data_IF_756728170688
#
_entry.id   IF_756728170688
#
_cell.length_a   1.000
_cell.length_b   1.000
_cell.length_c   1.000
_cell.angle_alpha   90.00
_cell.angle_beta   90.00
_cell.angle_gamma   90.00
#
_symmetry.space_group_name_H-M   'P 1'
#
loop_
_entity.id
_entity.type
_entity.pdbx_description
1 polymer ?
#
# COMPACT_ATOMS: atom_id res chain seq x y z
N UNK A 1 33.33 -5.13 -9.14
CA UNK A 1 32.38 -6.06 -10.23
C UNK A 1 31.46 -6.82 -9.21
N UNK A 2 30.12 -6.47 -9.18
CA UNK A 2 28.84 -6.44 -8.54
C UNK A 2 28.59 -8.20 -8.18
N UNK A 3 28.62 -8.84 -6.93
CA UNK A 3 28.25 -9.57 -6.65
C UNK A 3 26.74 -10.37 -7.44
N UNK A 4 25.63 -9.61 -7.85
CA UNK A 4 24.76 -9.83 -9.17
C UNK A 4 25.51 -10.72 -10.51
N UNK A 5 26.50 -10.11 -10.72
CA UNK A 5 27.47 -10.51 -12.14
C UNK A 5 27.81 -12.16 -11.99
N UNK A 6 28.29 -12.26 -10.45
CA UNK A 6 28.77 -13.72 -9.87
C UNK A 6 27.28 -14.31 -9.54
N UNK A 7 26.51 -14.14 -9.63
CA UNK A 7 25.21 -15.16 -9.31
C UNK A 7 24.55 -15.83 -11.09
N UNK A 8 24.74 -14.31 -11.72
CA UNK A 8 24.90 -14.83 -13.21
C UNK A 8 25.43 -15.55 -14.24
N UNK A 9 26.15 -15.70 -13.73
CA UNK A 9 27.42 -16.68 -14.30
C UNK A 9 27.55 -17.99 -13.82
N UNK A 10 26.79 -18.01 -12.86
CA UNK A 10 27.09 -19.85 -12.08
C UNK A 10 25.68 -20.37 -12.56
N UNK A 11 24.61 -19.45 -12.98
CA UNK A 11 23.19 -20.46 -13.73
C UNK A 11 23.73 -20.39 -15.25
N UNK A 12 24.79 -19.81 -15.79
CA UNK A 12 25.19 -20.07 -16.96
C UNK A 12 25.92 -21.49 -17.35
N UNK A 13 26.78 -21.99 -16.63
CA UNK A 13 27.51 -23.31 -16.68
C UNK A 13 27.38 -24.41 -15.63
N UNK A 14 26.35 -25.84 -16.50
CA UNK A 14 25.99 -26.56 -15.98
C UNK A 14 26.87 -27.40 -15.89
N UNK A 15 27.51 -27.83 -14.42
CA UNK A 15 27.93 -28.91 -13.91
C UNK A 15 27.37 -28.98 -12.41
N UNK A 16 27.10 -30.63 -12.21
CA UNK A 16 26.53 -31.40 -11.25
C UNK A 16 25.34 -30.90 -10.13
N UNK A 17 23.70 -30.96 -9.99
CA UNK A 17 23.13 -31.14 -9.43
C UNK A 17 23.23 -31.11 -8.08
N UNK A 18 24.46 -31.25 -7.61
CA UNK A 18 25.01 -31.22 -5.93
C UNK A 18 25.41 -30.55 -5.46
N UNK A 19 26.27 -29.77 -6.80
CA UNK A 19 26.85 -28.15 -6.57
C UNK A 19 26.13 -26.85 -6.49
N UNK A 20 24.79 -27.07 -6.89
CA UNK A 20 23.75 -25.78 -6.89
C UNK A 20 23.07 -26.11 -5.55
N UNK A 21 22.75 -26.89 -5.07
CA UNK A 21 21.93 -27.63 -3.88
C UNK A 21 22.24 -26.86 -2.95
N UNK A 22 24.04 -27.13 -2.77
CA UNK A 22 24.77 -26.14 -1.66
C UNK A 22 24.86 -24.46 -2.05
N UNK A 23 25.06 -24.49 -3.24
CA UNK A 23 24.87 -22.78 -3.60
C UNK A 23 23.86 -22.16 -3.00
N UNK A 24 22.52 -22.81 -3.20
CA UNK A 24 21.29 -22.44 -3.50
C UNK A 24 20.57 -22.04 -1.62
N UNK A 25 21.28 -23.10 -1.08
CA UNK A 25 21.01 -22.72 0.24
C UNK A 25 22.19 -21.65 1.00
N UNK A 26 23.11 -21.52 0.58
CA UNK A 26 23.91 -20.45 1.27
C UNK A 26 23.28 -19.00 0.61
N UNK A 27 22.89 -19.21 -0.50
CA UNK A 27 22.13 -17.77 -1.09
C UNK A 27 20.69 -17.11 -0.60
N UNK A 28 20.36 -18.77 0.16
CA UNK A 28 18.65 -18.17 0.71
C UNK A 28 19.19 -17.91 2.07
N UNK A 29 20.45 -18.12 2.79
CA UNK A 29 20.76 -17.66 3.83
C UNK A 29 21.13 -16.50 4.32
N UNK A 30 21.95 -16.01 2.52
CA UNK A 30 22.46 -14.82 2.57
C UNK A 30 21.70 -13.17 2.75
N UNK A 31 20.36 -14.24 1.78
CA UNK A 31 18.91 -13.69 1.51
C UNK A 31 18.32 -12.94 2.49
N UNK A 32 17.74 -14.10 3.72
CA UNK A 32 17.73 -13.83 4.66
C UNK A 32 18.08 -13.13 5.77
N UNK A 33 19.87 -13.23 5.39
CA UNK A 33 20.54 -11.88 6.15
C UNK A 33 20.27 -10.48 5.89
N UNK A 34 20.21 -10.42 4.88
CA UNK A 34 20.15 -9.11 4.21
C UNK A 34 18.76 -8.88 4.19
N UNK A 35 17.55 -9.36 3.92
CA UNK A 35 16.13 -9.05 4.62
C UNK A 35 16.18 -8.51 5.96
N UNK A 36 16.87 -8.81 7.22
CA UNK A 36 17.04 -9.00 8.44
C UNK A 36 18.22 -7.67 8.42
N UNK A 37 18.96 -7.41 7.84
CA UNK A 37 19.62 -5.79 7.75
C UNK A 37 19.03 -4.79 7.21
N UNK A 38 18.01 -5.07 6.03
CA UNK A 38 17.26 -4.00 5.58
C UNK A 38 16.56 -4.06 6.52
N UNK A 39 15.05 -4.90 7.04
CA UNK A 39 14.66 -4.71 8.34
C UNK A 39 15.04 -3.51 9.45
N UNK A 40 16.37 -3.76 10.18
CA UNK A 40 17.13 -3.06 10.98
C UNK A 40 17.31 -1.61 10.27
N UNK A 41 17.86 -1.31 9.03
CA UNK A 41 17.95 -0.07 8.62
C UNK A 41 16.59 0.63 7.97
N UNK A 42 15.60 -0.02 7.91
CA UNK A 42 14.22 0.51 8.21
C UNK A 42 13.96 1.10 9.31
N UNK A 43 13.90 0.34 10.21
CA UNK A 43 13.63 1.20 11.76
C UNK A 43 14.46 2.54 12.22
N UNK A 44 15.49 2.05 11.96
CA UNK A 44 16.79 3.27 11.82
C UNK A 44 16.25 4.73 11.18
N UNK A 45 15.57 4.28 9.79
CA UNK A 45 15.08 5.17 9.00
C UNK A 45 13.27 5.90 9.63
N UNK A 46 13.07 5.35 9.98
CA UNK A 46 11.23 5.24 10.84
C UNK A 46 12.11 6.30 12.14
N UNK A 47 13.28 6.06 13.05
CA UNK A 47 13.41 7.13 14.00
C UNK A 47 13.77 8.22 13.50
N UNK A 48 14.65 8.44 12.10
CA UNK A 48 15.13 9.22 11.46
C UNK A 48 13.98 10.44 11.07
N UNK A 49 13.13 9.46 10.51
CA UNK A 49 11.82 10.11 10.32
C UNK A 49 11.09 10.95 11.30
N UNK A 50 11.10 10.20 12.77
CA UNK A 50 10.78 10.66 14.15
C UNK A 50 11.34 12.24 13.84
N UNK A 51 12.41 12.42 13.95
CA UNK A 51 13.47 13.12 14.26
C UNK A 51 12.75 14.31 13.17
N UNK A 52 13.31 14.51 12.36
CA UNK A 52 12.68 15.26 11.13
C UNK A 52 11.02 15.63 11.23
N UNK A 53 10.16 14.90 11.43
CA UNK A 53 9.14 15.48 12.32
C UNK A 53 8.63 16.06 13.33
N UNK A 54 9.66 16.08 14.60
CA UNK A 54 10.12 16.77 15.51
C UNK A 54 10.56 17.98 15.20
N UNK A 55 11.65 17.99 14.36
CA UNK A 55 12.10 19.46 13.71
C UNK A 55 10.89 20.57 12.70
N UNK A 56 10.02 19.75 12.15
CA UNK A 56 8.74 20.08 11.28
C UNK A 56 8.16 20.80 12.51
N UNK A 57 7.58 20.30 13.71
CA UNK A 57 6.96 20.85 14.10
C UNK A 57 7.51 21.85 15.04
N UNK A 58 8.67 21.97 15.64
CA UNK A 58 9.61 23.09 16.47
C UNK A 58 9.32 24.40 15.76
N UNK A 59 9.47 24.06 14.23
CA UNK A 59 9.51 25.11 13.28
C UNK A 59 8.36 25.47 13.01
N UNK A 60 7.02 24.87 12.91
CA UNK A 60 6.03 25.40 12.81
C UNK A 60 5.29 26.06 14.31
N UNK A 61 5.58 25.61 15.47
CA UNK A 61 5.21 26.07 16.68
C UNK A 61 5.82 27.96 16.52
N UNK A 62 7.23 28.01 15.57
CA UNK A 62 7.96 29.19 15.73
C UNK A 62 7.41 30.26 14.95
N UNK A 63 6.76 29.54 13.51
CA UNK A 63 6.03 30.21 12.49
C UNK A 63 4.92 31.00 12.78
N UNK A 64 4.17 30.17 13.82
CA UNK A 64 2.89 30.31 14.28
C UNK A 64 3.23 31.46 15.58
N UNK A 65 3.59 31.51 15.91
CA UNK A 65 4.46 32.60 17.26
C UNK A 65 4.79 33.27 16.79
N UNK A 66 5.42 33.50 15.47
CA UNK A 66 5.67 35.02 14.90
C UNK A 66 4.63 35.58 14.61
N UNK A 67 3.78 34.47 13.63
CA UNK A 67 2.39 34.73 13.44
C UNK A 67 1.42 35.86 14.42
N UNK A 68 1.36 35.18 15.49
CA UNK A 68 1.05 36.04 16.35
C UNK A 68 1.61 37.09 17.35
N UNK A 69 2.19 37.21 17.20
CA UNK A 69 3.15 38.40 17.66
C UNK A 69 2.85 39.86 16.41
N UNK A 70 2.97 38.99 15.28
CA UNK A 70 2.31 39.98 14.28
C UNK A 70 1.10 40.51 14.36
N UNK A 71 0.59 39.76 14.96
CA UNK A 71 -1.41 40.19 15.00
C UNK A 71 -1.55 40.87 15.97
N UNK A 72 -0.51 40.72 17.38
CA UNK A 72 -0.92 41.42 18.50
C UNK A 72 -0.23 42.93 18.34
N UNK A 73 0.90 43.09 18.10
CA UNK A 73 1.51 44.49 17.53
C UNK A 73 0.83 45.14 16.51
N UNK A 74 0.52 44.49 15.50
CA UNK A 74 -0.36 45.47 14.48
C UNK A 74 -1.90 45.64 15.16
N UNK A 75 -2.16 45.09 16.31
CA UNK A 75 -3.53 45.40 16.95
C UNK A 75 -3.02 46.44 18.04
N UNK A 76 -1.49 46.57 18.46
CA UNK A 76 -1.12 48.02 19.11
C UNK A 76 -1.10 48.72 18.26
N UNK A 77 -0.26 49.07 17.07
CA UNK A 77 -0.06 50.01 16.02
C UNK A 77 -0.94 50.64 15.64
N UNK A 78 -2.81 49.64 15.17
CA UNK A 78 -3.87 50.51 14.95
C UNK A 78 -4.00 51.15 16.33
N UNK A 79 -4.68 50.94 17.62
CA UNK A 79 -4.62 51.29 18.89
C UNK A 79 -4.01 52.97 19.05
N UNK A 80 -2.63 52.70 19.20
CA UNK A 80 -1.67 53.72 19.12
C UNK A 80 -1.79 54.75 18.09
N UNK A 81 -2.17 54.58 17.15
CA UNK A 81 -2.45 55.25 15.59
C UNK A 81 -3.90 56.24 16.09
N UNK A 82 -4.75 55.63 16.60
CA UNK A 82 -6.49 56.13 17.07
C UNK A 82 -6.50 57.09 18.11
N UNK A 83 -5.22 56.49 18.89
CA UNK A 83 -5.46 57.68 20.08
C UNK A 83 -4.13 58.81 19.81
N UNK A 84 -3.44 58.86 18.66
CA UNK A 84 -2.65 60.03 18.01
C UNK A 84 -0.93 59.95 18.63
N UNK A 85 -0.87 58.59 19.20
CA UNK A 85 0.32 58.13 19.02
C UNK A 85 1.07 57.71 18.59
N UNK A 86 1.64 58.76 17.20
CA UNK A 86 2.25 58.52 16.07
C UNK A 86 3.85 57.67 16.14
N UNK A 87 5.10 58.14 17.09
CA UNK A 87 5.79 57.23 17.68
C UNK A 87 5.79 55.75 18.00
N UNK A 88 4.66 55.64 18.89
CA UNK A 88 4.62 54.36 19.40
C UNK A 88 4.05 53.53 18.55
N UNK A 89 2.97 53.98 17.64
CA UNK A 89 2.84 53.02 16.39
C UNK A 89 4.06 52.78 15.27
N UNK A 90 4.26 53.85 15.35
CA UNK A 90 5.79 53.44 14.60
C UNK A 90 7.23 52.50 15.07
N UNK A 91 7.02 51.94 16.13
CA UNK A 91 7.51 51.46 16.85
C UNK A 91 7.26 49.96 17.05
N UNK A 92 5.57 50.03 17.01
CA UNK A 92 4.96 48.93 16.92
C UNK A 92 5.08 48.26 15.30
N UNK A 93 5.16 48.94 14.26
CA UNK A 93 5.32 48.61 13.28
C UNK A 93 6.66 48.11 13.01
N UNK A 94 8.08 48.47 13.23
CA UNK A 94 8.83 48.08 13.17
C UNK A 94 9.12 46.42 14.30
N UNK A 95 8.47 46.43 15.18
CA UNK A 95 8.44 45.07 15.63
C UNK A 95 7.45 43.97 14.92
N UNK A 96 6.82 44.63 14.19
CA UNK A 96 6.16 43.49 13.45
C UNK A 96 7.24 43.48 12.15
N UNK A 97 7.74 44.73 11.40
CA UNK A 97 8.69 44.10 10.38
C UNK A 97 9.69 43.36 10.85
N UNK A 98 10.09 43.73 11.92
CA UNK A 98 11.40 42.19 12.41
C UNK A 98 10.79 40.76 12.65
N UNK A 99 9.29 40.76 13.20
CA UNK A 99 8.44 39.23 13.53
C UNK A 99 8.77 38.93 11.96
N UNK A 100 7.80 39.57 10.61
CA UNK A 100 7.95 38.98 9.87
C UNK A 100 9.08 38.43 8.87
N UNK A 101 10.26 39.17 9.31
CA UNK A 101 11.77 38.83 8.24
C UNK A 101 12.02 37.63 9.25
N UNK A 102 11.75 37.28 10.60
CA UNK A 102 12.30 36.28 11.46
C UNK A 102 11.47 34.77 11.54
N UNK A 103 10.16 35.20 10.59
CA UNK A 103 8.75 34.17 10.13
C UNK A 103 9.21 33.61 8.73
N UNK A 104 9.53 34.74 8.01
CA UNK A 104 9.75 34.37 6.98
C UNK A 104 11.25 33.41 6.71
N UNK A 105 12.33 33.59 7.01
CA UNK A 105 13.26 33.07 7.67
C UNK A 105 13.20 31.45 7.94
N UNK A 106 12.22 31.50 9.11
CA UNK A 106 11.76 30.03 9.82
C UNK A 106 10.79 29.25 8.74
N UNK A 107 9.96 30.04 8.01
CA UNK A 107 8.98 29.51 7.04
C UNK A 107 10.25 28.62 5.84
N UNK A 108 11.06 29.03 5.41
CA UNK A 108 11.56 28.30 4.73
C UNK A 108 12.49 26.92 4.78
N UNK A 109 12.54 27.22 6.41
CA UNK A 109 12.91 26.31 6.69
C UNK A 109 12.14 24.66 7.32
N UNK A 110 10.81 25.49 7.79
CA UNK A 110 9.51 24.83 7.83
C UNK A 110 9.03 23.84 6.36
N UNK A 111 9.23 24.95 5.18
CA UNK A 111 9.02 23.89 3.95
C UNK A 111 10.39 22.79 3.79
N UNK A 112 11.17 22.85 4.20
CA UNK A 112 12.11 22.11 3.96
C UNK A 112 12.27 20.86 5.01
N UNK A 113 11.43 21.12 5.88
CA UNK A 113 11.25 19.83 6.64
C UNK A 113 10.01 19.12 6.05
N UNK A 114 8.65 19.88 5.63
CA UNK A 114 7.73 19.16 5.61
C UNK A 114 8.50 18.82 3.86
N UNK A 115 9.08 18.96 2.94
CA UNK A 115 9.39 18.17 1.40
C UNK A 115 10.21 16.96 1.95
N UNK A 116 11.36 17.39 2.97
CA UNK A 116 11.94 15.96 3.17
C UNK A 116 11.15 15.01 4.61
N UNK A 117 10.21 14.98 5.17
CA UNK A 117 9.19 14.36 5.73
C UNK A 117 8.87 13.95 4.75
N UNK A 118 8.13 14.20 3.83
CA UNK A 118 7.39 13.78 2.77
C UNK A 118 8.12 12.70 2.02
N UNK A 119 8.96 12.97 1.04
CA UNK A 119 10.55 12.19 0.94
C UNK A 119 10.47 11.09 1.74
N UNK A 120 10.66 10.93 3.13
CA UNK A 120 11.61 9.86 3.45
C UNK A 120 10.15 9.06 3.60
N UNK A 121 8.98 9.46 4.46
CA UNK A 121 7.82 8.57 3.92
C UNK A 121 7.55 7.78 3.08
N UNK A 122 7.26 8.19 1.76
CA UNK A 122 7.48 7.40 0.63
C UNK A 122 8.45 7.07 0.60
N UNK A 123 9.79 7.12 0.43
CA UNK A 123 10.38 5.96 0.68
C UNK A 123 10.53 4.78 1.77
N UNK A 124 10.26 5.49 2.80
CA UNK A 124 9.97 3.83 3.70
C UNK A 124 9.00 3.15 3.23
N UNK A 125 7.92 3.61 2.72
CA UNK A 125 6.93 3.04 2.40
C UNK A 125 6.94 1.98 1.09
N UNK A 126 7.67 2.88 0.07
CA UNK A 126 7.92 1.83 -0.93
C UNK A 126 9.46 0.96 -0.69
N UNK A 127 9.98 1.12 0.60
CA UNK A 127 10.75 -0.19 1.12
C UNK A 127 10.26 -0.97 1.77
N UNK A 128 9.46 -0.50 2.75
CA UNK A 128 8.79 -1.92 3.73
C UNK A 128 7.82 -2.78 2.43
N UNK A 129 7.34 -2.17 1.48
CA UNK A 129 6.79 -2.67 0.29
C UNK A 129 7.43 -3.71 -0.25
N UNK A 130 8.12 -3.65 -0.94
CA UNK A 130 9.72 -4.06 -1.79
C UNK A 130 9.98 -4.83 -0.53
N UNK A 131 10.30 -4.92 0.63
CA UNK A 131 10.79 -5.91 1.91
C UNK A 131 9.40 -6.95 1.71
N UNK A 132 8.50 -6.79 2.05
CA UNK A 132 7.71 -7.40 2.33
C UNK A 132 7.26 -8.83 1.12
N UNK A 133 7.37 -7.98 -0.33
CA UNK A 133 7.33 -8.59 -1.13
C UNK A 133 8.79 -9.56 -1.23
N UNK A 134 9.89 -9.67 -0.84
CA UNK A 134 10.97 -10.21 -0.97
C UNK A 134 10.72 -11.34 0.01
N UNK A 135 10.53 -11.11 1.43
CA UNK A 135 10.11 -12.08 2.14
C UNK A 135 9.38 -13.23 1.74
N UNK A 136 8.00 -12.56 1.10
CA UNK A 136 7.06 -13.94 0.62
C UNK A 136 7.74 -14.53 -0.67
N UNK A 137 8.25 -13.73 -1.31
CA UNK A 137 9.35 -14.79 -2.60
C UNK A 137 10.23 -15.84 -1.73
N UNK A 138 10.81 -15.31 -0.97
CA UNK A 138 11.83 -16.27 0.35
C UNK A 138 11.26 -17.13 0.70
N UNK A 139 9.87 -17.23 1.50
CA UNK A 139 9.05 -18.48 2.02
C UNK A 139 8.84 -19.02 0.43
N UNK A 140 8.44 -19.07 -0.35
CA UNK A 140 7.41 -19.75 -1.14
C UNK A 140 8.97 -20.44 -2.14
N UNK A 141 10.49 -19.71 -2.20
CA UNK A 141 11.45 -20.47 -2.45
C UNK A 141 11.35 -21.42 -1.54
N UNK A 142 11.96 -21.56 -0.31
CA UNK A 142 12.05 -22.20 0.56
C UNK A 142 10.95 -23.53 1.07
N UNK A 143 9.71 -23.32 0.81
CA UNK A 143 8.67 -24.31 0.73
C UNK A 143 8.70 -24.94 -0.47
N UNK A 144 9.27 -24.62 -1.88
CA UNK A 144 9.45 -25.21 -2.84
C UNK A 144 10.57 -26.18 -2.42
N UNK A 145 12.09 -25.78 -1.80
CA UNK A 145 13.14 -26.53 -1.52
C UNK A 145 12.62 -27.69 -0.58
N UNK A 146 11.94 -27.50 0.03
CA UNK A 146 10.95 -28.40 1.07
C UNK A 146 9.85 -29.81 1.00
N UNK A 147 9.55 -29.13 -0.07
CA UNK A 147 8.75 -29.81 -0.99
C UNK A 147 9.90 -30.67 -2.21
N UNK A 148 10.81 -30.23 -3.02
CA UNK A 148 11.78 -31.13 -3.65
C UNK A 148 12.66 -32.11 -2.57
N UNK A 149 12.77 -31.78 -1.29
CA UNK A 149 14.06 -32.49 -0.26
C UNK A 149 12.86 -33.45 0.06
N UNK A 150 11.41 -33.36 0.50
CA UNK A 150 10.74 -34.84 0.78
C UNK A 150 10.33 -35.72 -0.53
N UNK A 151 10.43 -34.96 -1.54
CA UNK A 151 10.49 -35.64 -2.76
C UNK A 151 11.34 -36.74 -3.23
N UNK A 152 12.87 -36.23 -3.09
CA UNK A 152 13.82 -36.95 -3.02
C UNK A 152 14.07 -38.02 -2.17
N UNK A 153 13.74 -37.75 -0.51
CA UNK A 153 13.88 -38.66 0.30
C UNK A 153 12.92 -39.85 0.12
N UNK A 154 11.51 -39.30 -0.01
CA UNK A 154 10.43 -40.38 -0.27
C UNK A 154 10.61 -41.21 -1.61
N UNK A 155 11.44 -40.51 -2.84
CA UNK A 155 11.92 -41.31 -4.14
C UNK A 155 13.17 -42.16 -3.30
N UNK A 156 14.20 -41.84 -2.41
CA UNK A 156 15.20 -42.91 -2.10
C UNK A 156 14.94 -43.75 -1.22
N UNK A 157 13.63 -44.03 -0.66
CA UNK A 157 13.19 -44.72 -0.21
C UNK A 157 12.42 -45.76 -0.06
N UNK A 158 11.58 -45.75 -1.79
CA UNK A 158 10.90 -46.43 -2.20
C UNK A 158 10.46 -47.01 -3.39
N UNK A 159 12.11 -47.74 -3.59
CA UNK A 159 12.04 -48.55 -4.66
C UNK A 159 11.43 -49.50 -5.09
N UNK A 160 11.14 -49.85 -3.98
CA UNK A 160 9.67 -51.35 -3.92
C UNK A 160 8.23 -51.12 -3.98
N UNK A 161 7.71 -49.73 -3.29
CA UNK A 161 6.60 -49.88 -3.56
C UNK A 161 5.83 -48.70 -3.96
N UNK A 162 6.40 -48.17 -5.04
CA UNK A 162 5.75 -46.85 -5.71
C UNK A 162 5.02 -47.06 -7.03
N UNK A 163 5.18 -48.28 -7.54
CA UNK A 163 4.07 -48.15 -8.74
C UNK A 163 2.93 -48.32 -8.23
N UNK A 164 2.02 -48.63 -7.26
CA UNK A 164 0.47 -48.67 -7.06
C UNK A 164 0.10 -47.35 -5.89
N UNK A 165 0.72 -46.36 -5.46
CA UNK A 165 0.54 -45.52 -4.74
C UNK A 165 0.21 -44.32 -5.62
N UNK A 166 1.42 -44.04 -6.08
CA UNK A 166 1.35 -42.73 -7.03
C UNK A 166 0.09 -43.20 -7.99
N UNK A 167 -0.37 -43.92 -8.54
CA UNK A 167 -1.31 -43.91 -9.25
C UNK A 167 -2.26 -43.30 -8.80
N UNK A 168 -2.60 -43.42 -7.29
CA UNK A 168 -3.43 -43.48 -6.29
C UNK A 168 -3.76 -42.09 -5.93
N UNK A 169 -2.49 -41.12 -6.04
CA UNK A 169 -2.83 -39.92 -5.72
C UNK A 169 -2.72 -38.69 -6.67
N UNK A 170 -2.09 -39.55 -8.21
CA UNK A 170 -2.95 -38.93 -9.37
C UNK A 170 -4.27 -39.20 -9.68
N UNK A 171 -4.86 -39.93 -9.46
CA UNK A 171 -6.20 -39.89 -9.60
C UNK A 171 -6.82 -39.63 -8.75
N UNK A 172 -6.60 -39.06 -6.83
CA UNK A 172 -7.04 -37.94 -6.33
C UNK A 172 -6.79 -36.47 -7.00
N UNK A 173 -5.82 -36.40 -7.76
CA UNK A 173 -5.54 -34.78 -8.24
C UNK A 173 -6.52 -34.65 -9.86
N UNK A 174 -7.08 -36.02 -10.37
CA UNK A 174 -7.91 -35.63 -11.45
C UNK A 174 -9.21 -35.61 -11.28
N UNK A 175 -9.63 -36.18 -9.84
CA UNK A 175 -10.90 -36.11 -9.76
C UNK A 175 -11.05 -34.41 -9.10
N UNK A 176 -9.81 -33.89 -8.15
CA UNK A 176 -10.63 -32.40 -7.75
C UNK A 176 -10.13 -31.37 -9.02
N UNK A 177 -9.51 -31.65 -9.80
CA UNK A 177 -9.46 -31.20 -11.02
C UNK A 177 -10.95 -31.12 -11.44
N UNK A 178 -11.23 -32.41 -12.13
CA UNK A 178 -12.65 -32.45 -12.43
C UNK A 178 -13.38 -32.03 -11.59
N UNK A 179 -13.82 -31.68 -10.22
CA UNK A 179 -14.82 -30.79 -9.63
C UNK A 179 -14.35 -29.83 -9.26
N UNK A 180 -12.94 -28.86 -9.44
CA UNK A 180 -12.95 -27.75 -10.00
C UNK A 180 -13.50 -27.39 -10.99
N UNK A 181 -13.11 -27.94 -11.87
CA UNK A 181 -13.13 -27.24 -13.48
C UNK A 181 -15.01 -27.78 -13.50
N UNK A 182 -15.99 -28.27 -12.72
CA UNK A 182 -17.38 -29.01 -12.70
C UNK A 182 -17.93 -27.62 -11.89
N UNK A 183 -17.27 -27.29 -11.00
CA UNK A 183 -17.55 -25.94 -10.23
C UNK A 183 -17.95 -24.43 -10.89
N UNK A 184 -16.71 -24.19 -11.73
CA UNK A 184 -16.42 -23.16 -12.91
C UNK A 184 -16.90 -23.14 -13.83
N UNK A 185 -17.93 -24.55 -14.35
CA UNK A 185 -18.81 -24.53 -15.62
C UNK A 185 -19.91 -24.44 -14.95
N UNK A 186 -20.37 -25.21 -13.41
CA UNK A 186 -21.83 -24.07 -12.89
C UNK A 186 -22.22 -22.69 -12.89
N UNK A 187 -20.84 -22.54 -11.91
CA UNK A 187 -20.53 -21.03 -12.03
C UNK A 187 -20.72 -19.90 -13.38
N UNK A 188 -20.26 -20.50 -13.99
CA UNK A 188 -20.23 -19.55 -15.81
C UNK A 188 -21.83 -20.27 -16.29
N UNK A 189 -22.41 -21.05 -15.53
CA UNK A 189 -23.66 -21.18 -16.48
C UNK A 189 -24.58 -20.89 -15.77
N UNK A 190 -24.47 -20.43 -14.43
CA UNK A 190 -25.16 -19.62 -13.57
C UNK A 190 -25.14 -17.87 -14.22
N UNK A 191 -24.10 -17.53 -14.53
CA UNK A 191 -23.77 -16.50 -15.01
C UNK A 191 -24.34 -16.21 -16.56
N UNK A 192 -24.48 -17.10 -17.21
CA UNK A 192 -25.06 -17.35 -18.42
C UNK A 192 -26.66 -17.30 -18.38
N UNK A 193 -27.41 -17.93 -17.47
CA UNK A 193 -28.30 -17.88 -17.00
C UNK A 193 -28.53 -17.03 -16.61
N UNK A 194 -28.24 -15.84 -16.05
CA UNK A 194 -28.60 -15.11 -15.69
C UNK A 194 -28.31 -13.32 -16.32
N UNK A 195 -27.28 -13.46 -17.20
CA UNK A 195 -27.22 -13.20 -18.70
C UNK A 195 -28.69 -13.67 -19.12
N UNK A 196 -29.13 -13.99 -19.41
CA UNK A 196 -30.11 -14.43 -20.39
C UNK A 196 -31.53 -14.24 -19.81
N UNK A 197 -31.77 -13.96 -18.83
CA UNK A 197 -32.39 -13.76 -17.89
C UNK A 197 -33.55 -12.36 -18.18
N UNK A 198 -32.41 -11.79 -18.79
CA UNK A 198 -33.37 -10.42 -19.34
C UNK A 198 -33.70 -9.21 -18.37
N UNK A 199 -32.75 -9.50 -17.55
CA UNK A 199 -33.12 -7.95 -16.04
C UNK A 199 -32.30 -6.80 -16.50
N UNK A 200 -31.16 -6.82 -17.91
CA UNK A 200 -30.17 -5.66 -17.89
C UNK A 200 -30.88 -4.47 -19.08
N UNK A 201 -32.07 -5.30 -20.01
CA UNK A 201 -32.00 -4.19 -21.19
C UNK A 201 -33.29 -2.98 -20.51
N UNK A 202 -34.02 -3.33 -19.53
CA UNK A 202 -34.99 -3.16 -18.46
C UNK A 202 -34.65 -1.54 -17.49
N UNK A 203 -33.57 -2.24 -16.60
CA UNK A 203 -32.20 -1.01 -16.32
C UNK A 203 -31.84 -0.28 -16.98
N UNK A 204 -31.54 -0.57 -17.97
CA UNK A 204 -30.61 0.21 -19.28
C UNK A 204 -32.26 1.33 -19.27
N UNK A 205 -33.21 0.92 -20.08
CA UNK A 205 -34.40 2.16 -20.35
C UNK A 205 -34.77 2.91 -19.16
N UNK A 206 -34.91 2.38 -18.23
CA UNK A 206 -34.80 2.78 -16.70
C UNK A 206 -34.20 4.47 -16.63
N UNK A 207 -32.60 3.91 -16.62
CA UNK A 207 -31.27 4.99 -17.12
C UNK A 207 -31.34 5.84 -17.89
N UNK A 208 -32.16 5.47 -19.27
CA UNK A 208 -32.26 6.20 -19.79
C UNK A 208 -33.49 7.54 -20.30
N UNK A 209 -34.60 6.74 -19.20
CA UNK A 209 -35.72 7.87 -19.03
C UNK A 209 -36.53 7.39 -20.20
N UNK A 210 -36.57 6.41 -21.15
CA UNK A 210 -37.50 5.77 -21.57
C UNK A 210 -38.62 4.97 -20.66
N UNK A 211 -39.55 4.83 -20.31
CA UNK A 211 -40.40 3.89 -19.50
C UNK A 211 -41.57 4.12 -20.29
N UNK A 212 -41.63 2.90 -20.99
CA UNK A 212 -43.23 2.70 -21.71
C UNK A 212 -43.82 2.02 -20.17
N UNK A 213 -45.22 2.21 -19.12
CA UNK A 213 -45.82 1.70 -19.15
C UNK A 213 -46.36 1.53 -17.61
N UNK A 214 -47.11 2.74 -17.28
CA UNK A 214 -48.04 3.17 -15.80
C UNK A 214 -47.96 1.91 -14.95
N UNK A 215 -47.33 1.98 -13.89
CA UNK A 215 -47.70 1.81 -12.55
C UNK A 215 -48.65 2.50 -12.10
N UNK A 216 -49.47 2.34 -11.13
CA UNK A 216 -50.85 2.94 -10.37
C UNK A 216 -50.54 3.73 -9.40
N UNK A 217 -50.99 4.98 -9.32
CA UNK A 217 -50.68 6.24 -8.72
C UNK A 217 -51.74 5.97 -7.27
N UNK A 218 -50.99 6.40 -6.25
CA UNK A 218 -51.80 5.97 -5.27
C UNK A 218 -52.70 6.82 -4.59
N UNK A 219 -53.11 7.24 -5.87
CA UNK A 219 -54.88 8.28 -5.96
C UNK A 219 -55.91 7.35 -6.94
N UNK A 220 -55.29 6.13 -7.10
CA UNK A 220 -56.50 5.01 -7.48
C UNK A 220 -56.65 4.51 -6.26
N UNK A 221 -55.74 3.85 -6.14
CA UNK A 221 -56.13 2.90 -4.46
C UNK A 221 -56.71 3.67 -3.55
N UNK A 222 -56.93 4.99 -3.57
CA UNK A 222 -57.89 5.60 -2.86
C UNK A 222 -58.90 5.85 -3.27
N UNK A 223 -59.24 5.96 -4.63
CA UNK A 223 -60.31 6.03 -5.10
C UNK A 223 -61.28 4.97 -5.07
N UNK A 224 -60.51 3.37 -4.75
CA UNK A 224 -61.10 2.29 -4.54
C UNK A 224 -61.47 2.05 -3.19
N UNK A 225 -60.97 2.88 -1.85
CA UNK A 225 -61.00 2.64 -0.63
C UNK A 225 -62.46 3.52 -0.25
N UNK A 226 -62.68 4.42 -1.17
CA UNK A 226 -63.86 5.48 -1.36
C UNK A 226 -65.09 4.86 -1.27
N UNK A 227 -64.96 4.13 -2.46
CA UNK A 227 -66.57 3.38 -2.75
C UNK A 227 -67.49 4.31 -3.30
N UNK A 228 -66.79 5.02 -4.97
CA UNK A 228 -67.84 5.51 -5.97
C UNK A 228 -66.64 4.48 -7.13
#
# INVERSE_FOLDING_TARGET
>A
MSVWKKLFTAIKGGVNETAEAVADNQALRILDQEIRDAKQELRRSDEALVSIVAKRKLSQQKVDGFQQGIEEYEGHARGAMEKGQQDLALECAQKVAQFRNEQQAEQAYLDQFVGSEQKMRTNISQAKDKLRQLEQQVDVVKANEAVQKAQSAVSATNVGANAKMHTAVESLERIKQRQAEKSAQLEAAAEMADEQSGSSLDKKLAEAGITSGKQSSAEDELKRILGQ
#
